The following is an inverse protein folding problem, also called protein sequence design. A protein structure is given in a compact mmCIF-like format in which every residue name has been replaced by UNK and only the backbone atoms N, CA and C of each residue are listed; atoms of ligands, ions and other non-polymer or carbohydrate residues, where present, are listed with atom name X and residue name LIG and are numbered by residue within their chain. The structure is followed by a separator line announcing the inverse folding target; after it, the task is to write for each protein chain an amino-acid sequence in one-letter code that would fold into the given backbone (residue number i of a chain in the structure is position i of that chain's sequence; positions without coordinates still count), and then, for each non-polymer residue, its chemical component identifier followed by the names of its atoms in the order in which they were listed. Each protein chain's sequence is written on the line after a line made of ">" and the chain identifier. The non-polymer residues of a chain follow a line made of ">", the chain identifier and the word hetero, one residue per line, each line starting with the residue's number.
data_IF_382714535300
#
_entry.id   IF_382714535300
#
_cell.length_a   1.000
_cell.length_b   1.000
_cell.length_c   1.000
_cell.angle_alpha   90.00
_cell.angle_beta   90.00
_cell.angle_gamma   90.00
#
_symmetry.space_group_name_H-M   'P 1'
#
loop_
_entity.id
_entity.type
_entity.pdbx_description
1 polymer ?
#
# COMPACT_ATOMS: atom_id res chain seq x y z
N UNK A 1 -21.88 15.09 -14.24
CA UNK A 1 -20.81 16.28 -14.28
C UNK A 1 -19.52 15.86 -14.18
N UNK A 2 -18.71 16.46 -15.38
CA UNK A 2 -17.30 16.28 -15.46
C UNK A 2 -16.56 16.13 -14.21
N UNK A 3 -15.77 15.26 -13.52
CA UNK A 3 -15.06 14.48 -12.32
C UNK A 3 -13.63 16.02 -12.48
N UNK A 4 -13.54 17.14 -11.20
CA UNK A 4 -12.75 17.74 -10.98
C UNK A 4 -11.48 17.02 -11.45
N UNK A 5 -10.92 17.58 -12.26
CA UNK A 5 -9.14 17.20 -12.98
C UNK A 5 -8.57 17.55 -11.71
N UNK A 6 -8.13 16.41 -10.65
CA UNK A 6 -7.10 16.87 -9.75
C UNK A 6 -5.93 17.34 -10.25
N UNK A 7 -5.09 18.26 -9.36
CA UNK A 7 -3.76 18.66 -9.52
C UNK A 7 -3.51 17.49 -9.59
N UNK A 8 -2.67 16.72 -10.94
CA UNK A 8 -1.63 16.27 -10.65
C UNK A 8 -0.41 15.61 -10.12
N UNK A 9 -0.53 14.71 -8.86
CA UNK A 9 0.55 14.80 -7.97
C UNK A 9 1.46 14.74 -8.81
N UNK A 10 2.53 15.32 -8.51
CA UNK A 10 4.46 15.02 -9.03
C UNK A 10 4.69 13.26 -9.00
N UNK A 11 5.19 12.52 -10.14
CA UNK A 11 5.50 11.84 -9.37
C UNK A 11 7.06 12.00 -9.63
N UNK A 12 7.65 11.88 -8.37
CA UNK A 12 9.44 11.85 -8.90
C UNK A 12 9.93 10.72 -8.90
N UNK A 13 10.95 10.63 -9.52
CA UNK A 13 11.29 9.07 -10.07
C UNK A 13 13.14 9.44 -10.33
N UNK A 14 13.47 8.48 -9.53
CA UNK A 14 14.89 8.44 -9.63
C UNK A 14 15.61 7.69 -10.85
N UNK A 15 16.95 8.51 -11.66
CA UNK A 15 17.38 8.01 -12.76
C UNK A 15 18.36 7.12 -12.35
N UNK A 16 18.24 6.16 -12.78
CA UNK A 16 19.52 4.88 -12.65
C UNK A 16 20.68 4.95 -12.93
N UNK A 17 21.04 5.93 -13.59
CA UNK A 17 22.10 6.08 -14.25
C UNK A 17 22.53 7.37 -12.89
N UNK A 18 22.26 8.32 -13.06
CA UNK A 18 23.13 9.72 -12.46
C UNK A 18 22.64 9.63 -11.23
N UNK A 19 21.53 8.72 -10.51
CA UNK A 19 20.85 8.80 -9.16
C UNK A 19 20.40 9.97 -8.58
N UNK A 20 20.00 11.09 -9.84
CA UNK A 20 19.01 12.11 -9.17
C UNK A 20 17.75 11.72 -9.46
N UNK A 21 16.93 12.84 -8.34
CA UNK A 21 15.52 12.79 -8.61
C UNK A 21 15.55 14.19 -9.97
N UNK A 22 14.04 13.40 -10.67
CA UNK A 22 13.73 13.65 -11.81
C UNK A 22 11.97 13.91 -11.58
N UNK A 23 11.16 15.16 -12.06
CA UNK A 23 9.68 15.27 -11.38
C UNK A 23 9.26 15.03 -12.65
N UNK A 24 8.22 14.24 -12.83
CA UNK A 24 7.07 14.25 -13.87
C UNK A 24 5.68 14.00 -13.75
N UNK A 25 5.36 14.72 -14.71
CA UNK A 25 3.40 14.95 -14.43
C UNK A 25 2.55 13.91 -15.66
N UNK A 26 1.45 13.68 -14.76
CA UNK A 26 0.77 12.79 -15.51
C UNK A 26 1.18 12.00 -17.04
N UNK A 27 1.16 12.61 -17.95
CA UNK A 27 1.24 11.82 -19.65
C UNK A 27 2.96 11.98 -19.99
N UNK A 28 3.90 12.59 -18.97
CA UNK A 28 5.14 12.61 -19.29
C UNK A 28 6.02 11.83 -18.35
N UNK A 29 5.02 10.66 -17.70
CA UNK A 29 6.01 9.97 -16.37
C UNK A 29 6.27 8.92 -17.98
N UNK A 30 7.80 8.66 -17.71
CA UNK A 30 8.00 7.30 -18.54
C UNK A 30 7.79 6.06 -17.96
N UNK A 31 8.28 5.29 -18.47
CA UNK A 31 8.40 3.69 -18.56
C UNK A 31 9.41 3.61 -16.56
N UNK A 32 9.09 3.16 -16.01
CA UNK A 32 9.82 2.91 -14.67
C UNK A 32 9.70 1.62 -14.14
N UNK A 33 10.66 1.29 -12.43
CA UNK A 33 10.53 0.41 -11.89
C UNK A 33 10.18 0.77 -10.69
N UNK A 34 9.71 -0.20 -10.00
CA UNK A 34 9.06 0.15 -8.17
C UNK A 34 10.10 -0.42 -7.86
N UNK A 35 10.93 0.18 -6.42
CA UNK A 35 11.48 -0.85 -5.16
C UNK A 35 10.24 -0.87 -4.09
N UNK A 36 9.58 -1.71 -3.78
CA UNK A 36 9.20 -2.77 -2.87
C UNK A 36 10.08 -2.79 -1.72
N UNK A 37 9.70 -2.18 -0.19
CA UNK A 37 10.56 -2.87 0.52
C UNK A 37 10.00 -2.51 2.04
N UNK A 38 10.45 -3.09 2.87
CA UNK A 38 10.68 -2.55 4.19
C UNK A 38 12.00 -1.81 5.24
N UNK A 39 11.68 -0.79 5.75
CA UNK A 39 12.33 0.50 5.92
C UNK A 39 13.56 -0.43 6.94
N UNK A 40 14.75 -0.33 6.66
CA UNK A 40 16.10 -0.68 7.89
C UNK A 40 16.14 0.72 8.13
N UNK A 41 17.32 0.13 9.48
CA UNK A 41 18.24 1.29 9.97
C UNK A 41 19.21 2.20 8.85
N UNK A 42 19.03 3.28 8.94
CA UNK A 42 19.82 4.86 7.86
C UNK A 42 18.95 4.38 6.66
N UNK A 43 18.15 4.57 6.51
CA UNK A 43 17.04 4.37 5.41
C UNK A 43 17.56 5.46 4.55
N UNK A 44 17.72 5.65 3.09
CA UNK A 44 17.85 6.90 2.51
C UNK A 44 16.33 7.51 2.06
N UNK A 45 16.70 8.77 2.76
CA UNK A 45 15.27 9.93 2.47
C UNK A 45 15.20 10.66 1.42
N UNK A 46 14.20 11.19 0.85
CA UNK A 46 14.34 12.04 0.28
C UNK A 46 15.15 13.54 0.07
N UNK A 47 15.32 14.07 1.38
CA UNK A 47 16.27 15.07 1.52
C UNK A 47 17.66 14.41 1.46
N UNK A 48 17.92 13.59 1.51
CA UNK A 48 19.69 12.48 0.95
C UNK A 48 19.96 12.61 -0.31
N UNK A 49 19.04 12.65 -1.17
CA UNK A 49 18.89 12.44 -2.40
C UNK A 49 19.07 13.81 -2.90
N UNK A 50 19.46 14.96 -2.43
CA UNK A 50 19.71 16.16 -3.01
C UNK A 50 21.29 16.46 -2.67
N UNK A 51 22.16 15.49 -1.42
CA UNK A 51 23.34 15.26 -1.62
C UNK A 51 23.93 13.76 -1.74
N UNK A 52 24.49 13.28 -2.43
CA UNK A 52 24.53 12.05 -2.95
C UNK A 52 25.65 11.71 -1.89
N UNK A 53 26.79 12.50 -1.60
CA UNK A 53 27.38 12.42 -0.48
C UNK A 53 26.91 11.68 0.82
N UNK A 54 26.13 12.29 1.38
CA UNK A 54 24.96 12.16 2.09
C UNK A 54 24.48 10.85 1.90
N UNK A 55 23.60 10.86 0.80
CA UNK A 55 23.00 9.43 0.72
C UNK A 55 23.99 8.11 0.44
N UNK A 56 25.27 8.40 0.21
CA UNK A 56 26.19 7.25 0.05
C UNK A 56 26.57 6.69 1.41
N UNK A 57 27.01 7.68 2.32
CA UNK A 57 27.20 7.47 3.67
C UNK A 57 25.84 6.75 4.59
N UNK A 58 25.23 6.06 4.01
CA UNK A 58 23.87 5.65 4.81
C UNK A 58 23.69 4.29 4.51
N UNK A 59 23.81 3.38 5.50
CA UNK A 59 23.66 1.59 5.11
C UNK A 59 22.74 1.35 3.44
N UNK A 60 21.30 2.10 4.22
CA UNK A 60 20.64 1.59 2.43
C UNK A 60 20.47 1.89 1.47
N UNK A 61 21.63 2.88 1.59
CA UNK A 61 22.71 3.64 0.12
C UNK A 61 22.70 2.28 -1.09
N UNK A 62 23.17 0.84 -0.68
CA UNK A 62 23.42 -0.46 -1.09
C UNK A 62 22.17 -0.43 -1.79
N UNK A 63 21.17 -0.66 -1.06
CA UNK A 63 20.07 -1.18 -1.74
C UNK A 63 19.20 0.03 -2.83
N UNK A 64 19.30 1.23 -2.99
CA UNK A 64 19.05 1.83 -3.53
C UNK A 64 19.56 1.65 -4.75
N UNK A 65 21.00 2.11 -4.93
CA UNK A 65 22.30 1.77 -5.91
C UNK A 65 22.13 0.38 -6.59
N UNK A 66 21.82 -0.77 -5.64
CA UNK A 66 21.21 -2.46 -6.67
C UNK A 66 20.32 -2.39 -7.37
N UNK A 67 19.52 -1.46 -6.82
CA UNK A 67 17.90 -1.71 -7.46
C UNK A 67 18.06 -0.58 -8.84
N UNK A 68 19.03 0.72 -8.81
CA UNK A 68 18.98 1.09 -9.91
C UNK A 68 19.85 0.14 -11.00
N UNK A 69 21.03 -0.14 -10.76
CA UNK A 69 21.75 -1.37 -11.24
C UNK A 69 20.92 -2.43 -11.87
N UNK A 70 20.33 -3.01 -11.32
CA UNK A 70 18.85 -4.19 -11.86
C UNK A 70 18.02 -3.07 -12.95
N UNK A 71 17.20 -2.62 -12.61
CA UNK A 71 16.43 -1.49 -13.33
C UNK A 71 17.43 -1.14 -14.72
N UNK A 72 18.05 -0.58 -14.79
CA UNK A 72 19.15 -0.26 -15.98
C UNK A 72 19.60 -1.71 -16.69
N UNK A 73 19.74 -2.72 -16.11
CA UNK A 73 20.34 -3.87 -16.69
C UNK A 73 18.87 -4.45 -17.46
N UNK A 74 17.81 -4.16 -16.93
CA UNK A 74 16.33 -4.45 -17.62
C UNK A 74 16.19 -3.58 -18.69
N UNK A 75 16.81 -1.97 -18.70
CA UNK A 75 16.23 -1.34 -19.50
C UNK A 75 15.31 -0.23 -19.33
N UNK A 76 15.25 -0.15 -18.00
CA UNK A 76 14.84 0.95 -17.29
C UNK A 76 15.66 1.96 -16.98
N UNK A 77 14.87 3.23 -17.56
CA UNK A 77 15.93 4.55 -17.13
C UNK A 77 15.58 4.80 -15.77
N UNK A 78 14.29 4.51 -14.90
CA UNK A 78 13.62 5.20 -13.76
C UNK A 78 13.28 4.14 -13.01
N UNK A 79 13.51 4.76 -11.88
CA UNK A 79 12.83 4.03 -10.23
C UNK A 79 12.10 4.85 -9.42
N UNK A 80 11.24 4.11 -9.23
CA UNK A 80 10.87 4.54 -7.93
C UNK A 80 10.63 4.13 -6.32
N UNK A 81 11.13 4.67 -5.61
CA UNK A 81 11.16 4.40 -4.55
C UNK A 81 10.63 5.31 -3.26
N UNK A 82 9.56 4.83 -2.34
CA UNK A 82 8.66 5.76 -1.48
C UNK A 82 9.86 6.09 -0.42
N UNK A 83 11.17 5.39 0.28
CA UNK A 83 11.63 6.54 0.55
C UNK A 83 12.19 7.27 0.60
N UNK A 84 12.80 7.73 -0.76
CA UNK A 84 13.52 8.21 -1.48
C UNK A 84 12.74 9.44 -2.59
N UNK A 85 11.95 8.87 -3.35
CA UNK A 85 10.46 9.72 -4.09
C UNK A 85 9.60 10.43 -3.63
N UNK A 86 9.27 10.79 -2.43
CA UNK A 86 8.21 11.35 -1.55
C UNK A 86 9.10 12.05 -0.36
N UNK A 87 8.59 13.51 -0.47
CA UNK A 87 9.05 14.44 0.71
C UNK A 87 8.51 14.39 1.80
N UNK A 88 8.55 13.44 2.76
CA UNK A 88 7.32 13.01 3.80
C UNK A 88 7.49 14.29 5.40
N UNK A 89 8.23 15.15 4.59
CA UNK A 89 8.47 16.64 5.90
C UNK A 89 7.41 17.84 5.03
N UNK A 90 6.94 17.29 3.96
CA UNK A 90 5.67 18.32 3.57
C UNK A 90 4.40 17.42 3.58
N UNK A 91 3.73 17.79 4.47
CA UNK A 91 2.26 16.70 5.17
C UNK A 91 1.46 16.95 2.86
N UNK A 92 1.51 18.08 2.66
CA UNK A 92 0.57 18.34 1.32
C UNK A 92 1.18 16.86 -0.04
N UNK A 93 2.63 16.72 0.43
CA UNK A 93 3.28 16.17 -0.65
C UNK A 93 2.71 14.77 -0.12
N UNK A 94 2.78 13.97 1.42
CA UNK A 94 2.39 13.09 1.63
C UNK A 94 1.30 13.02 1.24
N UNK A 95 0.04 13.61 1.56
CA UNK A 95 -1.16 13.20 0.97
C UNK A 95 -1.40 13.26 -0.22
N UNK A 96 -0.80 13.99 -1.20
CA UNK A 96 -1.01 13.62 -2.90
C UNK A 96 -0.40 12.51 -3.15
N UNK A 97 0.78 12.11 -2.31
CA UNK A 97 1.66 11.10 -3.05
C UNK A 97 0.78 9.79 -2.15
N UNK A 98 0.07 9.53 -1.04
CA UNK A 98 -0.48 8.59 -0.84
C UNK A 98 -1.99 8.35 -0.85
N UNK A 99 -2.67 9.43 -2.01
CA UNK A 99 -3.29 9.28 -2.69
C UNK A 99 -3.39 8.60 -3.81
N UNK A 100 -1.86 9.31 -4.72
CA UNK A 100 -1.58 8.90 -6.00
C UNK A 100 -0.87 7.14 -6.23
N UNK A 101 -0.73 6.22 -4.79
CA UNK A 101 0.42 5.80 -4.93
C UNK A 101 -0.04 4.84 -5.63
N UNK A 102 -1.27 3.98 -5.48
CA UNK A 102 -1.94 2.88 -6.14
C UNK A 102 -1.77 2.60 -7.80
N UNK A 103 -1.64 4.07 -8.03
CA UNK A 103 -2.05 4.43 -9.58
C UNK A 103 -0.54 4.49 -9.78
N UNK A 104 0.52 4.73 -9.24
CA UNK A 104 1.91 5.01 -9.64
C UNK A 104 2.19 3.25 -9.79
N UNK A 105 1.86 2.55 -8.51
CA UNK A 105 2.03 0.77 -8.77
C UNK A 105 1.29 0.05 -9.98
N UNK A 106 0.01 0.77 -9.92
CA UNK A 106 -0.18 0.40 -11.45
C UNK A 106 -0.10 0.85 -12.99
N UNK A 107 0.85 1.88 -12.96
CA UNK A 107 1.57 2.09 -14.12
C UNK A 107 3.36 1.67 -13.88
N UNK A 108 3.58 1.20 -13.07
CA UNK A 108 5.15 0.79 -12.90
C UNK A 108 5.23 -0.59 -14.06
N UNK A 109 5.80 -0.47 -14.85
CA UNK A 109 6.13 -1.56 -15.48
C UNK A 109 6.65 -2.79 -14.91
N UNK A 110 7.48 -2.95 -13.77
CA UNK A 110 7.76 -3.93 -12.66
C UNK A 110 7.84 -3.28 -11.45
N UNK A 111 7.55 -4.26 -10.46
CA UNK A 111 7.65 -4.32 -8.86
C UNK A 111 8.48 -4.98 -8.27
N UNK A 112 9.59 -4.68 -8.23
CA UNK A 112 10.71 -5.37 -7.21
C UNK A 112 10.59 -5.51 -6.00
N UNK A 113 10.03 -6.53 -5.02
CA UNK A 113 10.17 -6.96 -3.53
C UNK A 113 11.73 -7.28 -2.93
N UNK A 114 11.87 -6.08 -2.14
CA UNK A 114 13.11 -6.47 -1.73
C UNK A 114 13.37 -6.66 -0.16
N UNK A 115 13.54 -7.76 -0.27
CA UNK A 115 13.52 -8.89 1.29
C UNK A 115 14.85 -8.78 1.95
N UNK A 116 14.92 -8.00 2.95
CA UNK A 116 15.99 -8.06 4.05
C UNK A 116 16.03 -9.20 4.85
N UNK A 117 14.91 -9.48 4.79
CA UNK A 117 15.38 -10.60 6.33
C UNK A 117 15.06 -12.15 5.61
N UNK A 118 14.98 -12.11 4.28
CA UNK A 118 15.10 -13.68 3.91
C UNK A 118 16.92 -13.43 2.93
N UNK A 119 17.18 -15.10 3.46
CA UNK A 119 18.66 -15.36 3.07
C UNK A 119 18.33 -16.28 2.25
N UNK A 120 17.08 -17.09 2.14
CA UNK A 120 16.93 -18.62 1.40
C UNK A 120 15.41 -18.75 1.57
N UNK A 121 15.05 -19.61 -0.05
CA UNK A 121 13.44 -18.99 -0.29
C UNK A 121 12.88 -19.93 1.04
N UNK A 122 13.38 -20.92 1.58
CA UNK A 122 12.24 -21.47 2.85
C UNK A 122 11.93 -20.19 3.79
N UNK A 123 12.74 -19.34 4.05
CA UNK A 123 11.99 -18.63 4.36
C UNK A 123 11.07 -17.24 4.23
N UNK A 124 11.11 -17.71 2.74
CA UNK A 124 9.89 -16.57 2.19
C UNK A 124 8.91 -16.39 2.95
N UNK A 125 8.07 -17.55 3.43
CA UNK A 125 6.80 -16.87 4.01
C UNK A 125 6.86 -16.35 5.55
N UNK A 126 7.82 -15.97 6.06
CA UNK A 126 8.33 -15.81 6.98
C UNK A 126 8.83 -14.01 7.16
N UNK A 127 8.74 -13.72 5.49
CA UNK A 127 9.21 -12.46 5.27
C UNK A 127 8.25 -11.38 6.25
N UNK A 128 8.77 -10.54 7.26
CA UNK A 128 8.00 -9.45 7.26
C UNK A 128 7.24 -8.36 6.26
N UNK A 129 7.93 -8.60 4.90
CA UNK A 129 6.99 -7.65 3.98
C UNK A 129 5.77 -8.87 3.86
N UNK A 130 5.27 -9.84 3.97
CA UNK A 130 4.05 -10.24 3.29
C UNK A 130 3.23 -9.83 5.00
N UNK A 131 3.46 -9.51 5.84
CA UNK A 131 2.53 -9.15 6.67
C UNK A 131 2.91 -7.67 7.25
N UNK A 132 3.39 -6.66 6.47
CA UNK A 132 3.25 -4.88 6.11
C UNK A 132 2.12 -4.84 5.44
N UNK A 133 1.38 -3.72 5.56
CA UNK A 133 -0.18 -3.04 5.58
C UNK A 133 0.37 -3.07 3.57
N UNK A 134 1.47 -1.49 3.43
CA UNK A 134 1.97 -1.06 2.28
C UNK A 134 2.23 -1.78 1.34
N UNK A 135 2.60 -3.26 1.39
CA UNK A 135 2.98 -3.98 0.71
C UNK A 135 2.19 -4.55 -0.15
N UNK A 136 0.86 -4.32 0.51
CA UNK A 136 -0.39 -5.07 -0.26
C UNK A 136 -0.38 -4.40 -1.51
N UNK A 137 -0.47 -3.18 -1.68
CA UNK A 137 -0.24 -2.15 -2.69
C UNK A 137 0.57 -2.38 -4.04
N UNK A 138 2.13 -2.75 -3.60
CA UNK A 138 3.17 -3.22 -4.00
C UNK A 138 2.96 -4.45 -4.30
N UNK A 139 2.31 -5.65 -3.95
CA UNK A 139 1.93 -7.02 -4.62
C UNK A 139 1.04 -6.49 -5.60
N UNK A 140 -0.11 -6.54 -5.92
CA UNK A 140 -1.29 -6.46 -6.17
C UNK A 140 -1.73 -4.94 -7.49
N UNK A 141 -0.83 -4.18 -6.84
CA UNK A 141 -1.26 -2.87 -8.49
C UNK A 141 -0.19 -3.29 -9.63
N UNK A 142 0.65 -3.66 -9.40
CA UNK A 142 2.23 -3.20 -10.62
C UNK A 142 1.13 -4.53 -11.58
N UNK A 143 1.24 -4.53 -13.13
CA UNK A 143 0.93 -5.62 -13.94
C UNK A 143 2.19 -6.61 -14.00
N UNK A 144 2.99 -6.55 -13.64
CA UNK A 144 4.02 -7.87 -13.55
C UNK A 144 4.55 -6.89 -11.59
N UNK A 145 4.31 -7.63 -11.06
CA UNK A 145 5.33 -7.91 -9.79
C UNK A 145 6.51 -9.12 -10.14
N UNK A 146 7.62 -8.70 -10.07
CA UNK A 146 8.97 -9.57 -9.74
C UNK A 146 9.23 -9.88 -8.37
N UNK A 147 9.17 -11.14 -7.98
CA UNK A 147 9.90 -11.61 -6.35
C UNK A 147 11.16 -11.76 -7.02
N UNK A 148 12.35 -11.42 -6.02
CA UNK A 148 13.39 -11.91 -6.63
C UNK A 148 13.32 -13.29 -6.29
N UNK A 149 12.54 -14.49 -6.31
CA UNK A 149 12.11 -15.73 -6.60
C UNK A 149 11.59 -16.17 -7.18
N UNK A 150 11.11 -16.97 -8.34
CA UNK A 150 10.28 -17.41 -9.69
C UNK A 150 9.12 -17.50 -9.26
N UNK A 151 8.38 -18.45 -8.38
CA UNK A 151 7.51 -19.58 -8.02
C UNK A 151 6.09 -18.84 -8.22
N UNK A 152 5.59 -17.62 -8.02
CA UNK A 152 4.56 -17.20 -7.72
C UNK A 152 3.30 -16.18 -7.66
N UNK A 153 3.82 -15.58 -9.34
CA UNK A 153 2.89 -14.36 -9.57
C UNK A 153 2.83 -14.65 -10.74
N UNK A 154 1.83 -15.63 -10.99
CA UNK A 154 0.85 -15.46 -12.49
C UNK A 154 -0.21 -14.69 -12.36
N UNK A 155 -0.42 -13.27 -12.39
CA UNK A 155 -1.25 -12.49 -12.72
C UNK A 155 -2.64 -12.27 -13.60
N UNK A 156 -3.36 -13.55 -12.77
CA UNK A 156 -4.69 -13.85 -13.68
C UNK A 156 -6.03 -13.12 -13.36
N UNK A 157 -5.94 -12.23 -12.38
CA UNK A 157 -7.65 -11.94 -11.91
C UNK A 157 -6.97 -10.40 -11.84
N UNK A 158 -7.75 -9.33 -11.89
CA UNK A 158 -7.14 -8.06 -11.44
C UNK A 158 -8.54 -7.87 -10.59
N UNK A 159 -7.24 -7.08 -9.65
CA UNK A 159 -8.29 -6.69 -7.94
C UNK A 159 -9.34 -6.39 -7.73
N UNK A 160 -9.33 -5.42 -9.03
CA UNK A 160 -11.64 -4.67 -8.75
C UNK A 160 -12.41 -5.61 -9.28
N UNK A 161 -11.89 -6.89 -9.68
CA UNK A 161 -13.12 -7.45 -9.55
C UNK A 161 -13.46 -8.85 -8.53
N UNK A 162 -12.76 -8.38 -7.56
CA UNK A 162 -12.86 -9.09 -6.46
C UNK A 162 -13.34 -8.39 -5.25
N UNK A 163 -13.86 -9.29 -4.22
CA UNK A 163 -15.55 -8.88 -3.29
C UNK A 163 -14.60 -7.63 -2.17
N UNK A 164 -15.04 -6.85 -1.51
CA UNK A 164 -14.60 -5.66 -0.30
C UNK A 164 -14.23 -7.09 0.57
N UNK A 165 -15.11 -7.60 0.69
CA UNK A 165 -14.37 -8.99 2.22
C UNK A 165 -13.06 -9.48 1.66
N UNK A 166 -12.98 -9.95 0.70
CA UNK A 166 -11.84 -10.89 0.17
C UNK A 166 -10.39 -9.75 0.32
N UNK A 167 -11.27 -8.49 -0.12
CA UNK A 167 -9.86 -7.69 0.11
C UNK A 167 -9.63 -7.10 1.24
N UNK A 168 -10.52 -6.92 1.50
CA UNK A 168 -10.08 -6.57 3.36
C UNK A 168 -9.50 -7.88 4.30
N UNK A 169 -9.97 -9.17 3.75
CA UNK A 169 -9.10 -10.70 3.88
C UNK A 169 -7.76 -10.13 3.36
N UNK A 170 -7.46 -10.11 2.19
CA UNK A 170 -5.80 -9.73 2.86
C UNK A 170 -5.13 -8.75 3.04
N UNK A 171 -5.68 -7.69 3.65
CA UNK A 171 -5.10 -6.71 4.77
C UNK A 171 -5.34 -7.14 6.43
N UNK A 172 -5.97 -8.18 6.62
CA UNK A 172 -6.76 -8.66 8.10
C UNK A 172 -5.08 -9.28 8.59
N UNK A 173 -4.52 -10.24 8.04
CA UNK A 173 -3.22 -10.48 8.57
C UNK A 173 -1.64 -9.48 8.58
N UNK A 174 -2.50 -8.36 7.79
CA UNK A 174 -0.58 -7.59 8.38
C UNK A 174 -1.42 -6.59 9.40
N UNK A 175 -0.31 -5.99 9.70
CA UNK A 175 0.43 -5.35 10.75
C UNK A 175 0.87 -4.00 10.23
N UNK A 176 0.99 -2.58 10.96
CA UNK A 176 0.73 -1.32 10.60
C UNK A 176 1.88 -1.03 12.34
N UNK A 177 2.59 0.37 11.48
CA UNK A 177 3.35 0.99 13.07
C UNK A 177 2.16 2.35 13.77
N UNK A 178 1.34 2.89 12.58
CA UNK A 178 0.53 3.72 13.06
C UNK A 178 -1.07 3.01 12.67
N UNK A 179 -1.70 3.55 13.73
CA UNK A 179 -3.40 2.77 13.61
C UNK A 179 -3.95 3.51 12.26
N UNK A 180 -3.63 4.76 11.96
CA UNK A 180 -4.41 4.91 10.52
C UNK A 180 -3.87 4.89 9.25
N UNK A 181 -2.77 4.23 9.46
CA UNK A 181 -2.25 3.51 8.57
C UNK A 181 -3.03 1.90 7.49
N UNK A 182 -3.33 1.68 8.67
CA UNK A 182 -4.98 0.42 8.73
C UNK A 182 -5.75 0.79 7.62
N UNK A 183 -6.20 2.03 7.15
CA UNK A 183 -6.75 2.34 6.55
C UNK A 183 -6.15 3.10 4.95
N UNK A 184 -5.54 3.69 5.12
CA UNK A 184 -5.00 4.51 4.51
C UNK A 184 -3.97 3.87 3.41
N UNK A 185 -3.63 2.69 3.67
CA UNK A 185 -3.16 1.82 2.94
C UNK A 185 -3.70 1.34 2.21
N UNK A 186 -4.93 1.19 1.98
CA UNK A 186 -6.14 0.37 1.67
C UNK A 186 -7.20 1.23 0.50
N UNK A 187 -6.34 2.43 0.69
CA UNK A 187 -7.45 3.63 -0.04
C UNK A 187 -7.05 3.04 -1.92
N UNK A 188 -6.21 2.81 -2.29
CA UNK A 188 -5.91 2.44 -3.44
C UNK A 188 -6.08 1.53 -4.23
N UNK A 189 -6.23 0.30 -3.28
CA UNK A 189 -7.10 -1.13 -3.23
C UNK A 189 -8.56 -1.41 -3.75
N UNK A 190 -8.87 -0.12 -2.66
CA UNK A 190 -10.19 0.48 -3.17
C UNK A 190 -11.05 1.40 -3.77
N UNK A 191 -9.97 1.85 -4.99
CA UNK A 191 -10.27 3.16 -6.03
C UNK A 191 -10.82 4.22 -4.76
N UNK A 192 -10.76 4.89 -3.75
CA UNK A 192 -11.24 5.44 -2.92
C UNK A 192 -10.21 6.76 -2.42
N UNK A 193 -10.52 7.90 -2.38
CA UNK A 193 -9.79 9.02 -1.67
C UNK A 193 -10.32 9.53 -0.44
N UNK A 194 -9.55 10.16 0.46
CA UNK A 194 -10.13 11.05 1.75
C UNK A 194 -8.58 11.60 2.54
N UNK A 195 -9.05 12.41 3.13
CA UNK A 195 -8.26 13.32 3.91
C UNK A 195 -7.39 12.62 4.59
N UNK A 196 -5.91 12.71 4.75
CA UNK A 196 -5.28 12.05 5.94
C UNK A 196 -5.39 12.94 7.14
N UNK A 197 -5.93 12.23 8.02
CA UNK A 197 -6.00 12.52 9.89
C UNK A 197 -4.87 11.96 10.72
N UNK A 198 -3.99 11.96 10.82
CA UNK A 198 -3.35 11.65 11.85
C UNK A 198 -3.78 11.67 12.91
N UNK A 199 -3.86 11.35 13.67
CA UNK A 199 -4.65 10.88 15.25
C UNK A 199 -5.60 11.10 15.22
N UNK A 200 -6.17 10.49 14.41
CA UNK A 200 -8.21 10.01 14.78
C UNK A 200 -8.32 8.20 15.00
N UNK A 201 -7.05 7.94 14.65
CA UNK A 201 -6.76 6.23 15.22
C UNK A 201 -8.38 5.14 14.46
N UNK A 202 -8.84 4.73 15.48
CA UNK A 202 -9.51 3.56 14.88
C UNK A 202 -10.97 4.14 13.61
N UNK A 203 -10.77 5.82 14.15
CA UNK A 203 -12.07 6.38 12.85
C UNK A 203 -11.63 6.48 11.86
N UNK A 204 -9.99 6.36 11.09
CA UNK A 204 -9.22 6.33 9.90
C UNK A 204 -10.12 5.22 8.85
N UNK A 205 -10.16 3.96 9.76
CA UNK A 205 -10.59 2.76 8.93
C UNK A 205 -12.59 2.40 8.82
N UNK A 206 -12.75 3.13 10.26
CA UNK A 206 -13.96 3.60 9.74
C UNK A 206 -14.64 4.35 8.42
N UNK A 207 -14.15 6.20 8.50
CA UNK A 207 -14.32 6.36 7.20
C UNK A 207 -13.85 5.93 6.62
N UNK A 208 -12.77 4.99 5.93
CA UNK A 208 -12.34 3.85 4.57
C UNK A 208 -13.92 3.22 4.09
N UNK A 209 -14.36 2.67 5.56
CA UNK A 209 -15.39 1.63 4.95
C UNK A 209 -17.08 2.76 4.44
N UNK A 210 -16.98 4.19 4.81
CA UNK A 210 -18.05 4.87 4.12
C UNK A 210 -17.84 5.07 2.84
N UNK A 211 -16.35 5.56 2.59
CA UNK A 211 -15.85 6.41 1.26
C UNK A 211 -16.20 4.76 0.52
N UNK A 212 -15.70 3.54 0.72
CA UNK A 212 -16.25 2.16 0.24
C UNK A 212 -17.56 2.50 -0.21
N UNK A 213 -18.03 2.32 0.80
CA UNK A 213 -19.57 2.17 0.80
C UNK A 213 -20.49 3.37 0.04
N UNK A 214 -19.84 4.40 -0.60
CA UNK A 214 -20.11 5.45 -1.10
C UNK A 214 -19.78 4.80 -2.81
N UNK A 215 -18.87 4.36 -3.25
CA UNK A 215 -18.26 4.20 -4.37
C UNK A 215 -18.64 2.25 -4.75
N UNK A 216 -19.67 1.83 -4.36
CA UNK A 216 -19.83 0.60 -4.56
C UNK A 216 -20.95 -0.11 -3.88
N UNK A 217 -21.91 -1.44 -4.70
CA UNK A 217 -23.34 -1.99 -4.00
C UNK A 217 -22.25 -3.00 -3.06
N UNK A 218 -21.18 -3.33 -3.22
CA UNK A 218 -20.42 -4.80 -2.60
C UNK A 218 -20.64 -4.64 -1.30
N UNK A 219 -22.17 -5.72 -0.68
CA UNK A 219 -22.95 -6.01 0.43
C UNK A 219 -21.83 -6.31 1.11
N UNK A 220 -20.48 -7.22 1.08
CA UNK A 220 -19.37 -7.81 1.38
C UNK A 220 -19.08 -7.14 2.60
N UNK A 221 -19.04 -5.77 2.16
CA UNK A 221 -18.33 -4.64 3.58
C UNK A 221 -19.18 -4.82 4.73
N UNK A 222 -20.09 -5.53 4.77
CA UNK A 222 -20.31 -5.93 6.32
C UNK A 222 -19.99 -7.31 6.70
N UNK A 223 -19.87 -7.94 5.42
CA UNK A 223 -19.45 -9.49 5.88
C UNK A 223 -18.31 -9.79 6.57
N UNK A 224 -18.20 -8.77 8.17
CA UNK A 224 -17.33 -9.23 9.21
C UNK A 224 -17.65 -9.62 10.57
N UNK A 225 -16.92 -10.17 11.49
CA UNK A 225 -16.89 -10.40 12.23
C UNK A 225 -16.65 -10.08 13.55
N UNK A 226 -16.71 -9.40 15.05
CA UNK A 226 -16.87 -8.97 15.88
C UNK A 226 -16.81 -10.46 16.89
N UNK A 227 -15.66 -10.17 18.44
CA UNK A 227 -16.50 -10.80 19.55
C UNK A 227 -17.37 -10.17 19.93
N UNK A 228 -18.72 -10.66 19.43
CA UNK A 228 -20.31 -10.30 20.03
C UNK A 228 -20.04 -11.00 21.13
N UNK A 229 -19.48 -11.94 22.00
CA UNK A 229 -19.81 -12.76 23.34
C UNK A 229 -18.28 -12.73 24.75
N UNK A 230 -17.72 -11.89 23.89
CA UNK A 230 -16.69 -11.90 25.25
C UNK A 230 -16.84 -11.09 26.61
N UNK A 231 -17.79 -9.94 25.84
CA UNK A 231 -18.24 -9.01 26.77
C UNK A 231 -19.68 -8.86 27.95
N UNK A 232 -19.52 -10.89 28.12
CA UNK A 232 -20.85 -10.67 29.38
C UNK A 232 -20.33 -11.26 30.44
N UNK A 233 -19.16 -10.88 30.87
CA UNK A 233 -18.32 -11.55 31.85
C UNK A 233 -17.91 -10.80 32.87
N UNK A 234 -17.41 -9.15 32.33
CA UNK A 234 -17.08 -7.96 33.23
C UNK A 234 -18.36 -7.21 33.70
N UNK A 235 -17.87 -7.43 35.09
CA UNK A 235 -19.04 -6.55 35.96
C UNK A 235 -18.48 -5.10 36.27
N UNK A 236 -17.95 -4.66 35.04
CA UNK A 236 -17.83 -3.08 34.95
C UNK A 236 -18.94 -2.35 34.13
N UNK A 237 -20.31 -2.11 34.74
CA UNK A 237 -20.99 -1.87 33.82
C UNK A 237 -21.02 -0.24 32.87
N UNK A 238 -19.27 0.44 32.66
CA UNK A 238 -19.06 1.42 32.02
C UNK A 238 -18.11 0.29 30.90
N UNK A 239 -18.04 -0.55 31.14
CA UNK A 239 -17.10 -1.73 30.45
C UNK A 239 -18.24 -2.08 29.01
N UNK A 240 -19.08 -1.21 28.96
CA UNK A 240 -19.99 -1.34 27.78
C UNK A 240 -19.31 -0.56 26.72
N UNK A 241 -18.29 -0.69 26.05
CA UNK A 241 -17.65 -0.86 24.58
C UNK A 241 -18.79 -0.13 23.62
N UNK A 242 -18.98 1.03 23.21
CA UNK A 242 -19.82 1.82 22.39
C UNK A 242 -19.40 1.13 20.91
N UNK A 243 -20.18 0.07 20.60
CA UNK A 243 -20.33 -0.87 19.52
C UNK A 243 -22.11 -0.59 19.01
N UNK A 244 -22.19 0.40 18.34
CA UNK A 244 -23.13 0.58 17.99
C UNK A 244 -22.94 1.12 16.21
N UNK A 245 -22.07 0.16 15.77
CA UNK A 245 -20.99 0.65 14.32
C UNK A 245 -21.87 -0.48 13.71
N UNK A 246 -22.55 -0.57 12.34
CA UNK A 246 -22.54 -1.34 11.48
C UNK A 246 -21.21 -1.69 10.58
N UNK A 247 -20.37 -0.52 10.89
CA UNK A 247 -18.58 -1.11 10.22
C UNK A 247 -18.03 -1.26 11.28
N UNK A 248 -17.33 -2.01 10.81
CA UNK A 248 -16.04 -3.26 10.85
C UNK A 248 -14.81 -2.06 12.00
N UNK A 249 -14.15 -2.68 13.19
CA UNK A 249 -13.36 -1.86 13.87
C UNK A 249 -11.98 -1.94 13.02
N UNK A 250 -11.52 -2.71 12.64
CA UNK A 250 -9.88 -2.80 11.78
C UNK A 250 -10.37 -3.94 10.85
N UNK A 251 -9.12 -3.69 9.96
CA UNK A 251 -8.98 -4.87 8.78
C UNK A 251 -9.27 -6.64 9.83
N UNK A 252 -9.06 -7.15 10.78
CA UNK A 252 -8.55 -7.66 11.35
C UNK A 252 -10.02 -8.44 11.61
N UNK A 253 -11.06 -7.77 11.86
CA UNK A 253 -12.48 -8.34 11.88
C UNK A 253 -13.17 -9.22 10.42
N UNK A 254 -12.06 -9.11 9.39
CA UNK A 254 -12.19 -9.69 7.80
C UNK A 254 -11.85 -11.43 7.79
N UNK A 255 -10.73 -11.63 8.80
CA UNK A 255 -9.87 -12.63 9.12
C UNK A 255 -10.52 -13.84 8.34
N UNK A 256 -12.14 -13.98 8.13
CA UNK A 256 -13.18 -15.03 8.32
C UNK A 256 -13.35 -14.91 7.08
N UNK A 257 -13.25 -13.74 6.65
CA UNK A 257 -14.58 -13.35 5.32
C UNK A 257 -14.13 -13.72 4.20
N UNK A 258 -12.44 -14.27 4.35
CA UNK A 258 -12.09 -15.61 2.60
C UNK A 258 -13.67 -15.52 1.77
N UNK A 259 -14.42 -16.26 2.07
CA UNK A 259 -15.62 -17.13 1.88
C UNK A 259 -16.56 -16.08 0.86
N UNK A 260 -17.22 -15.26 1.56
CA UNK A 260 -17.29 -14.04 0.63
C UNK A 260 -17.05 -13.62 -0.70
N UNK A 261 -18.18 -13.81 -1.42
CA UNK A 261 -18.25 -13.42 -2.93
C UNK A 261 -19.07 -12.71 -2.99
N UNK A 262 -18.24 -11.28 -4.04
CA UNK A 262 -19.51 -10.65 -3.92
C UNK A 262 -20.42 -10.76 -4.95
N UNK A 263 -21.40 -9.34 -5.74
CA UNK A 263 -21.81 -10.21 -7.18
C UNK A 263 -20.95 -10.25 -8.25
N UNK A 264 -20.88 -11.21 -8.64
CA UNK A 264 -19.99 -11.17 -9.81
C UNK A 264 -21.14 -10.81 -10.80
N UNK A 265 -20.13 -9.60 -11.70
CA UNK A 265 -20.49 -8.55 -12.97
C UNK A 265 -21.57 -9.66 -14.24
N UNK A 266 -21.80 -10.55 -13.76
CA UNK A 266 -22.23 -12.09 -14.39
C UNK A 266 -23.54 -12.76 -13.69
N UNK A 267 -24.84 -11.88 -13.31
CA UNK A 267 -25.94 -12.00 -13.31
C UNK A 267 -27.07 -11.25 -13.72
N UNK A 268 -27.13 -11.25 -15.07
CA UNK A 268 -28.43 -11.04 -15.63
C UNK A 268 -28.12 -9.38 -16.48
#
# INVERSE_FOLDING_TARGET
>A
MPVAVLSSAACVLINTHSLQLEEFFDASIPKYVILSHTWEKEEVLFSDMADLDRARSKTGFSKVKGACTLAASQGYHYIWIDSCCIDKSSSAELSEAINSMYRWYGKSGVCYAYLCDVNDASQLGDSRWFIRGWTLQELIAPMRASLVDEGVLAGRIHPHNVSVAKRMYWASKRKMTRKEDEAYCLMGLFDVNMPLLYGEADKAFIRLQQEIARVTDDQSILAWYGDWFTASDSEDEDAIVQWDCVWAPSPESFALSDRFRGRSQHCC
#
